data_IF_456243150071
#
_entry.id   IF_456243150071
#
_cell.length_a   1.000
_cell.length_b   1.000
_cell.length_c   1.000
_cell.angle_alpha   90.00
_cell.angle_beta   90.00
_cell.angle_gamma   90.00
#
_symmetry.space_group_name_H-M   'P 1'
#
loop_
_entity.id
_entity.type
_entity.pdbx_description
1 polymer ?
#
# COMPACT_ATOMS: atom_id res chain seq x y z
N UNK A 1 22.26 12.53 30.81
CA UNK A 1 21.34 12.39 29.33
C UNK A 1 20.01 12.73 29.33
N UNK A 2 19.45 14.02 28.52
CA UNK A 2 18.37 14.37 28.68
C UNK A 2 17.78 13.95 27.25
N UNK A 3 16.87 13.22 27.06
CA UNK A 3 15.52 12.45 25.71
C UNK A 3 14.61 13.55 25.60
N UNK A 4 14.48 14.08 24.85
CA UNK A 4 13.44 14.90 23.92
C UNK A 4 12.96 14.26 22.80
N UNK A 5 11.78 14.49 22.49
CA UNK A 5 10.53 14.11 21.61
C UNK A 5 11.20 15.13 20.25
N UNK A 6 11.54 15.08 19.32
CA UNK A 6 11.99 16.37 18.18
C UNK A 6 10.49 15.58 17.31
N UNK A 7 9.50 16.04 17.31
CA UNK A 7 8.25 16.05 16.32
C UNK A 7 8.26 16.72 14.90
N UNK A 8 8.84 18.10 14.97
CA UNK A 8 9.73 18.59 13.83
C UNK A 8 10.37 17.73 13.02
N UNK A 9 11.65 17.06 13.37
CA UNK A 9 12.55 16.24 12.36
C UNK A 9 11.41 15.04 12.26
N UNK A 10 10.67 14.72 13.09
CA UNK A 10 9.81 13.64 12.55
C UNK A 10 9.01 13.81 11.70
N UNK A 11 8.46 15.12 11.42
CA UNK A 11 7.43 15.56 10.66
C UNK A 11 7.91 15.44 8.95
N UNK A 12 9.43 15.94 9.22
CA UNK A 12 10.16 16.36 7.94
C UNK A 12 10.80 15.03 6.99
N UNK A 13 11.34 14.03 8.36
CA UNK A 13 11.81 13.06 7.75
C UNK A 13 10.67 11.90 6.81
N UNK A 14 9.57 11.87 7.44
CA UNK A 14 8.47 11.74 7.18
C UNK A 14 8.16 12.16 5.83
N UNK A 15 8.23 13.23 5.57
CA UNK A 15 7.93 14.11 4.13
C UNK A 15 9.12 13.57 2.92
N UNK A 16 9.96 14.23 3.65
CA UNK A 16 11.21 14.02 2.37
C UNK A 16 10.92 12.60 1.96
N UNK A 17 9.97 11.30 2.72
CA UNK A 17 10.37 9.93 2.58
C UNK A 17 9.02 9.75 1.56
N UNK A 18 7.77 10.56 1.88
CA UNK A 18 6.46 10.31 0.85
C UNK A 18 7.01 11.11 -0.42
N UNK A 19 8.04 12.02 -0.28
CA UNK A 19 8.30 12.48 -2.10
C UNK A 19 8.94 11.39 -2.68
N UNK A 20 9.64 10.24 -1.96
CA UNK A 20 10.60 9.91 -2.71
C UNK A 20 9.67 8.75 -3.29
N UNK A 21 8.28 8.52 -2.75
CA UNK A 21 7.41 7.28 -3.05
C UNK A 21 6.13 7.87 -3.97
N UNK A 22 6.26 9.40 -4.40
CA UNK A 22 5.06 9.36 -5.27
C UNK A 22 5.60 9.10 -6.60
N UNK A 23 5.37 7.99 -6.90
CA UNK A 23 5.01 7.24 -8.37
C UNK A 23 4.03 8.34 -9.05
N UNK A 24 3.98 9.02 -10.14
CA UNK A 24 3.01 9.86 -10.60
C UNK A 24 2.10 9.11 -11.15
N UNK A 25 0.99 8.67 -10.21
CA UNK A 25 0.04 7.34 -11.34
C UNK A 25 -1.05 9.03 -11.31
N UNK A 26 -1.10 10.28 -11.97
CA UNK A 26 -2.16 11.24 -11.80
C UNK A 26 -2.82 10.42 -13.00
N UNK A 27 -2.16 9.81 -13.90
CA UNK A 27 -3.13 9.39 -14.82
C UNK A 27 -3.76 7.99 -14.90
N UNK A 28 -3.74 7.18 -14.17
CA UNK A 28 -4.13 5.96 -13.30
C UNK A 28 -5.39 5.71 -12.84
N UNK A 29 -6.56 6.63 -13.38
CA UNK A 29 -8.22 6.66 -12.88
C UNK A 29 -8.84 6.50 -13.62
N UNK A 30 -9.83 5.59 -13.63
CA UNK A 30 -10.45 5.24 -12.39
C UNK A 30 -9.52 3.30 -12.02
N UNK A 31 -8.84 3.70 -11.05
CA UNK A 31 -8.05 2.34 -10.56
C UNK A 31 -9.23 1.34 -10.16
N UNK A 32 -8.30 0.33 -9.54
CA UNK A 32 -9.31 -0.90 -9.14
C UNK A 32 -9.53 -0.58 -7.56
N UNK A 33 -8.84 -0.47 -6.95
CA UNK A 33 -8.27 0.83 -5.11
C UNK A 33 -9.66 1.73 -5.24
N UNK A 34 -9.63 2.47 -6.77
CA UNK A 34 -10.68 4.09 -6.50
C UNK A 34 -12.30 3.45 -6.41
N UNK A 35 -12.47 2.25 -7.22
CA UNK A 35 -13.69 1.60 -7.01
C UNK A 35 -14.18 0.66 -6.01
N UNK A 36 -13.30 -0.16 -5.41
CA UNK A 36 -13.47 -0.66 -4.10
C UNK A 36 -13.50 0.18 -2.79
N UNK A 37 -12.68 1.32 -2.87
CA UNK A 37 -13.10 2.45 -1.48
C UNK A 37 -14.17 3.27 -1.87
N UNK A 38 -14.03 4.29 -0.87
CA UNK A 38 -15.30 5.06 -0.77
C UNK A 38 -15.20 6.16 -2.32
N UNK A 39 -15.76 5.95 -3.31
CA UNK A 39 -15.81 6.61 -4.79
C UNK A 39 -15.76 8.23 -4.37
N UNK A 40 -16.69 8.97 -3.47
CA UNK A 40 -15.97 10.74 -3.20
C UNK A 40 -15.45 10.47 -2.34
N UNK A 41 -14.60 9.54 -1.63
CA UNK A 41 -13.10 9.64 -1.28
C UNK A 41 -12.27 10.00 -2.67
N UNK A 42 -12.30 9.04 -3.36
CA UNK A 42 -11.50 9.06 -4.72
C UNK A 42 -11.97 9.94 -5.31
N UNK A 43 -12.34 10.52 -5.67
CA UNK A 43 -12.94 12.04 -6.52
C UNK A 43 -11.94 12.80 -5.72
N UNK A 44 -12.54 13.43 -4.78
CA UNK A 44 -12.16 13.85 -4.07
C UNK A 44 -10.51 14.07 -3.96
N UNK A 45 -9.58 13.14 -3.42
CA UNK A 45 -8.88 12.85 -3.74
C UNK A 45 -7.86 13.07 -5.00
N UNK A 46 -8.11 13.04 -6.12
CA UNK A 46 -8.10 13.25 -7.79
C UNK A 46 -8.13 15.08 -7.70
N UNK A 47 -8.78 15.38 -7.39
CA UNK A 47 -9.13 16.86 -7.66
C UNK A 47 -8.23 18.11 -6.52
N UNK A 48 -7.91 17.08 -5.50
CA UNK A 48 -7.11 17.90 -4.15
C UNK A 48 -6.82 16.62 -2.72
N UNK A 49 -5.27 15.99 -3.25
CA UNK A 49 -5.24 15.29 -2.17
C UNK A 49 -4.80 16.03 -0.64
N UNK A 50 -5.97 15.32 0.46
CA UNK A 50 -5.77 16.28 1.62
C UNK A 50 -4.34 15.49 1.83
N UNK A 51 -3.69 16.37 2.76
CA UNK A 51 -2.31 15.41 3.42
C UNK A 51 -2.21 14.53 4.32
N UNK A 52 -1.54 13.67 4.09
CA UNK A 52 -1.42 12.15 5.00
C UNK A 52 -1.11 12.94 6.40
N UNK A 53 -1.63 12.08 7.42
CA UNK A 53 -1.53 12.19 8.79
C UNK A 53 0.18 11.39 9.16
N UNK A 54 0.73 11.81 10.02
CA UNK A 54 1.83 10.99 10.68
C UNK A 54 1.81 9.42 10.53
N UNK A 55 1.14 9.25 11.17
CA UNK A 55 0.67 7.80 11.23
C UNK A 55 0.53 7.01 9.86
N UNK A 56 0.12 7.71 9.02
CA UNK A 56 -0.76 7.44 7.91
C UNK A 56 0.78 7.23 6.93
N UNK A 57 1.63 8.30 7.11
CA UNK A 57 2.88 8.47 6.22
C UNK A 57 3.34 6.92 7.11
N UNK A 58 3.77 6.76 8.12
CA UNK A 58 4.48 5.56 8.67
C UNK A 58 4.16 4.32 7.86
N UNK A 59 2.68 4.37 8.02
CA UNK A 59 1.86 2.99 7.12
C UNK A 59 2.37 2.37 5.99
N UNK A 60 2.30 3.69 5.00
CA UNK A 60 2.67 3.84 3.87
C UNK A 60 4.36 3.51 3.53
N UNK A 61 5.22 4.25 3.89
CA UNK A 61 6.74 4.05 4.50
C UNK A 61 6.88 2.39 4.67
N UNK A 62 6.22 2.31 5.83
CA UNK A 62 6.58 0.64 5.94
C UNK A 62 6.18 -0.72 5.04
N UNK A 63 4.46 -0.20 4.62
CA UNK A 63 4.13 -1.44 3.19
C UNK A 63 4.67 -1.25 2.09
N UNK A 64 5.28 -0.11 1.77
CA UNK A 64 6.18 0.22 0.76
C UNK A 64 7.91 -0.26 0.82
N UNK A 65 8.33 -0.11 1.98
CA UNK A 65 9.67 -0.85 2.17
C UNK A 65 9.45 -2.24 2.09
N UNK A 66 8.43 -2.95 3.12
CA UNK A 66 7.94 -4.13 2.80
C UNK A 66 8.20 -4.64 1.18
N UNK A 67 6.99 -4.35 0.49
CA UNK A 67 7.01 -4.21 -0.70
C UNK A 67 8.31 -4.68 -1.78
N UNK A 68 9.01 -3.33 -1.43
CA UNK A 68 10.05 -3.40 -2.32
C UNK A 68 11.43 -3.94 -1.85
N UNK A 69 11.61 -4.53 -0.37
CA UNK A 69 12.33 -5.53 -0.09
C UNK A 69 11.95 -7.12 -0.42
N UNK A 70 11.04 -7.60 0.01
CA UNK A 70 10.09 -8.81 -0.14
C UNK A 70 10.18 -8.66 -2.04
N UNK A 71 9.83 -7.91 -2.38
CA UNK A 71 9.69 -8.32 -4.37
C UNK A 71 10.98 -7.61 -4.95
N UNK A 72 12.05 -7.99 -4.52
CA UNK A 72 13.46 -7.16 -4.91
C UNK A 72 13.69 -7.74 -6.08
N UNK A 73 13.00 -9.39 -6.10
CA UNK A 73 13.76 -10.35 -7.47
C UNK A 73 12.65 -10.47 -8.75
N UNK A 74 11.40 -9.87 -8.17
CA UNK A 74 9.86 -10.52 -8.54
C UNK A 74 9.35 -8.97 -9.62
N UNK A 75 10.42 -8.50 -10.03
CA UNK A 75 10.21 -7.25 -10.67
C UNK A 75 10.03 -7.50 -12.54
N UNK A 76 10.49 -8.87 -12.59
CA UNK A 76 11.02 -8.86 -13.95
C UNK A 76 9.81 -8.61 -15.44
N UNK A 77 8.39 -8.46 -14.62
CA UNK A 77 7.46 -8.36 -15.61
C UNK A 77 6.41 -7.44 -15.17
N UNK A 78 5.84 -6.72 -16.22
CA UNK A 78 5.17 -5.27 -15.93
C UNK A 78 3.79 -5.64 -14.97
N UNK A 79 3.78 -5.15 -13.79
CA UNK A 79 2.90 -4.98 -12.57
C UNK A 79 1.79 -4.31 -13.23
N UNK A 80 1.31 -3.40 -14.04
CA UNK A 80 0.39 -2.64 -14.13
C UNK A 80 -0.37 -2.44 -15.63
N UNK A 81 -1.37 -2.31 -15.54
CA UNK A 81 -2.09 -2.19 -16.73
C UNK A 81 -3.32 -1.50 -16.62
N UNK A 82 -4.37 -1.74 -18.08
CA UNK A 82 -6.06 -1.33 -17.77
C UNK A 82 -6.92 -2.76 -18.94
N UNK A 83 -7.75 -2.66 -18.13
CA UNK A 83 -8.99 -3.37 -18.58
C UNK A 83 -9.69 -2.44 -18.81
N UNK A 84 -10.94 -2.81 -19.91
CA UNK A 84 -12.26 -2.46 -19.24
C UNK A 84 -12.50 -1.10 -19.14
N UNK A 85 -11.36 -0.25 -19.27
CA UNK A 85 -11.14 0.99 -18.97
C UNK A 85 -10.66 1.56 -17.87
N UNK A 86 -10.62 0.18 -16.69
CA UNK A 86 -10.10 0.27 -15.42
C UNK A 86 -8.51 0.24 -15.30
N UNK A 87 -8.18 0.77 -14.64
CA UNK A 87 -6.13 1.13 -14.01
C UNK A 87 -6.05 -0.30 -13.28
N UNK A 88 -5.36 -1.23 -13.11
CA UNK A 88 -4.67 -2.08 -12.26
C UNK A 88 -3.26 -2.09 -11.64
N UNK A 89 -3.08 -2.15 -10.58
CA UNK A 89 -1.37 -2.65 -10.41
C UNK A 89 -1.20 -3.55 -9.43
N UNK A 90 -0.95 -4.79 -9.52
CA UNK A 90 -0.26 -6.30 -8.57
C UNK A 90 0.76 -5.80 -8.19
N UNK A 91 0.87 -6.43 -7.41
CA UNK A 91 2.83 -6.63 -6.98
C UNK A 91 3.57 -7.25 -7.18
N UNK A 92 3.14 -8.49 -7.88
CA UNK A 92 3.79 -8.80 -8.92
C UNK A 92 3.03 -9.98 -10.07
N UNK A 93 3.76 -10.08 -11.11
CA UNK A 93 2.97 -11.18 -11.88
C UNK A 93 4.44 -12.41 -11.98
N UNK A 94 5.55 -12.48 -11.48
CA UNK A 94 6.67 -13.47 -11.45
C UNK A 94 6.67 -14.56 -10.58
N UNK A 95 6.34 -15.40 -11.65
CA UNK A 95 5.69 -16.82 -11.13
C UNK A 95 4.30 -16.47 -10.92
N UNK A 96 3.86 -15.84 -11.27
CA UNK A 96 2.09 -16.27 -11.32
C UNK A 96 1.74 -14.97 -10.38
N UNK A 97 0.48 -14.58 -10.20
CA UNK A 97 -0.17 -13.33 -9.29
C UNK A 97 0.39 -13.44 -8.24
N UNK A 98 0.67 -12.61 -7.82
CA UNK A 98 1.53 -12.24 -6.04
C UNK A 98 0.77 -10.78 -5.46
N UNK A 99 -0.14 -10.84 -4.54
CA UNK A 99 -0.52 -9.35 -3.73
C UNK A 99 0.04 -9.91 -2.42
N UNK A 100 0.96 -8.43 -2.27
CA UNK A 100 1.34 -8.37 -0.74
C UNK A 100 0.77 -7.24 0.04
N UNK A 101 -0.02 -7.65 1.22
CA UNK A 101 -0.95 -7.20 1.96
C UNK A 101 0.17 -6.91 3.67
N UNK A 102 0.35 -5.64 3.90
CA UNK A 102 0.83 -5.07 5.40
C UNK A 102 -0.33 -4.50 6.20
N UNK A 103 -0.50 -5.69 7.47
CA UNK A 103 -2.20 -5.37 8.54
C UNK A 103 -1.67 -4.93 9.71
N UNK A 104 -2.06 -4.27 10.50
CA UNK A 104 -2.25 -3.98 11.70
C UNK A 104 -3.18 -5.49 13.00
N UNK A 105 -3.90 -5.81 11.86
CA UNK A 105 -4.90 -7.10 12.26
C UNK A 105 -4.21 -7.91 12.83
N UNK A 106 -4.42 -8.13 13.89
CA UNK A 106 -3.74 -9.82 14.87
C UNK A 106 -4.57 -10.87 13.54
N UNK A 107 -3.44 -11.53 13.44
CA UNK A 107 -3.37 -12.73 12.47
C UNK A 107 -4.80 -13.82 12.75
N UNK A 108 -4.90 -13.80 14.29
CA UNK A 108 -6.75 -14.04 14.59
C UNK A 108 -7.40 -14.14 14.00
N UNK A 109 -7.56 -12.89 13.11
CA UNK A 109 -8.67 -11.90 12.70
C UNK A 109 -9.09 -12.51 11.56
N UNK A 110 -7.79 -13.23 10.78
CA UNK A 110 -7.96 -13.49 9.42
C UNK A 110 -7.70 -15.13 9.67
N UNK A 111 -8.75 -15.75 10.23
CA UNK A 111 -8.57 -17.65 10.11
C UNK A 111 -9.15 -17.28 8.99
N UNK A 112 -9.09 -18.70 8.25
CA UNK A 112 -8.94 -19.14 7.01
C UNK A 112 -9.80 -18.50 5.76
N UNK A 113 -10.85 -17.99 6.57
CA UNK A 113 -11.93 -17.80 5.49
C UNK A 113 -12.71 -15.81 5.33
N UNK A 114 -12.01 -14.99 6.22
CA UNK A 114 -12.31 -14.15 7.09
C UNK A 114 -11.29 -12.61 6.51
N UNK A 115 -10.69 -12.93 4.88
CA UNK A 115 -9.39 -11.63 4.73
C UNK A 115 -10.87 -10.76 4.89
N UNK A 116 -10.16 -9.34 4.62
CA UNK A 116 -11.38 -8.52 4.94
C UNK A 116 -11.91 -8.50 3.18
N UNK A 117 -13.02 -7.95 3.35
CA UNK A 117 -14.04 -7.75 1.76
C UNK A 117 -12.87 -7.06 0.63
N UNK A 118 -12.58 -5.83 1.14
CA UNK A 118 -11.82 -5.38 0.14
C UNK A 118 -10.44 -5.82 -0.34
N UNK A 119 -9.91 -6.17 0.18
CA UNK A 119 -8.42 -7.62 -0.08
C UNK A 119 -9.46 -9.13 -1.41
N UNK A 120 -10.37 -8.70 -1.44
CA UNK A 120 -10.98 -10.11 -2.07
C UNK A 120 -11.57 -9.59 -3.10
N UNK A 121 -12.16 -8.45 -2.94
CA UNK A 121 -12.35 -7.45 -4.25
C UNK A 121 -11.64 -7.31 -5.14
N UNK A 122 -9.94 -6.65 -4.52
CA UNK A 122 -9.13 -6.22 -5.11
C UNK A 122 -8.39 -7.76 -6.08
N UNK A 123 -8.12 -8.63 -5.02
CA UNK A 123 -7.62 -9.72 -5.72
C UNK A 123 -8.47 -10.26 -7.02
N UNK A 124 -9.96 -10.33 -6.61
CA UNK A 124 -10.68 -10.80 -7.79
C UNK A 124 -10.72 -9.86 -9.05
N UNK A 125 -10.60 -8.83 -8.62
CA UNK A 125 -10.52 -7.53 -9.90
C UNK A 125 -9.03 -7.49 -10.58
N UNK A 126 -8.15 -8.23 -10.20
CA UNK A 126 -6.70 -8.71 -10.55
C UNK A 126 -6.48 -9.69 -11.47
N UNK A 127 -7.24 -10.73 -10.94
CA UNK A 127 -7.85 -12.47 -11.35
C UNK A 127 -8.08 -12.16 -12.60
N UNK A 128 -9.47 -11.24 -12.87
CA UNK A 128 -10.18 -11.14 -14.32
C UNK A 128 -9.23 -9.90 -15.01
N UNK A 129 -8.75 -9.42 -14.72
CA UNK A 129 -7.44 -8.27 -14.95
C UNK A 129 -6.99 -9.17 -15.92
N UNK A 130 -5.66 -10.04 -15.38
CA UNK A 130 -4.78 -10.57 -15.79
C UNK A 130 -5.10 -12.00 -16.38
N UNK A 131 -6.45 -12.61 -16.42
CA UNK A 131 -6.30 -13.94 -17.26
C UNK A 131 -6.29 -14.87 -16.09
N UNK A 132 -5.65 -14.60 -15.11
CA UNK A 132 -5.30 -15.82 -13.63
C UNK A 132 -6.60 -16.29 -12.70
N UNK A 133 -5.95 -17.48 -12.94
CA UNK A 133 -7.52 -18.26 -11.86
C UNK A 133 -6.95 -18.35 -10.95
N UNK A 134 -5.48 -18.01 -10.12
CA UNK A 134 -5.09 -18.28 -8.70
C UNK A 134 -3.85 -17.13 -8.32
N UNK A 135 -4.30 -16.83 -7.24
CA UNK A 135 -3.43 -15.99 -6.40
C UNK A 135 -2.52 -16.15 -5.26
N UNK A 136 -1.54 -16.01 -4.97
CA UNK A 136 -0.59 -15.79 -3.75
C UNK A 136 -0.93 -14.64 -2.99
N UNK A 137 -1.51 -14.89 -2.00
CA UNK A 137 -1.49 -13.61 -1.18
C UNK A 137 -0.71 -13.65 0.12
N UNK A 138 0.54 -12.98 -0.14
CA UNK A 138 1.40 -12.39 0.99
C UNK A 138 0.90 -11.58 2.29
N UNK A 139 0.62 -11.80 3.17
CA UNK A 139 0.20 -11.12 4.88
C UNK A 139 1.17 -10.60 5.56
N UNK A 140 1.50 -9.66 5.65
CA UNK A 140 2.83 -9.29 6.86
C UNK A 140 1.73 -8.35 7.86
N UNK A 141 1.77 -9.28 8.89
CA UNK A 141 1.20 -8.84 10.71
C UNK A 141 1.81 -7.74 10.51
N UNK A 142 1.83 -6.45 11.19
CA UNK A 142 2.84 -5.15 11.97
C UNK A 142 2.07 -4.84 12.96
N UNK A 143 2.32 -5.23 14.18
CA UNK A 143 2.10 -4.73 15.78
C UNK A 143 2.97 -4.00 16.15
N UNK A 144 3.27 -2.61 16.82
CA UNK A 144 2.99 -1.14 16.28
C UNK A 144 4.13 -0.80 15.18
N UNK A 145 3.82 -0.34 14.08
CA UNK A 145 4.16 0.59 13.58
C UNK A 145 4.65 2.14 14.32
N UNK A 146 5.66 3.00 14.83
CA UNK A 146 5.11 4.23 15.21
C UNK A 146 7.34 5.13 14.29
N UNK A 147 7.55 5.38 14.33
CA UNK A 147 8.48 6.75 13.63
C UNK A 147 8.76 7.63 15.05
N UNK A 148 9.65 7.89 15.65
CA UNK A 148 10.11 8.75 16.93
C UNK A 148 11.05 9.23 16.79
N UNK A 149 11.35 10.27 16.65
CA UNK A 149 13.20 11.20 16.94
C UNK A 149 13.60 11.59 17.98
N UNK A 150 14.39 11.18 18.77
CA UNK A 150 14.43 11.80 20.12
C UNK A 150 16.19 13.07 19.57
N UNK A 151 16.20 13.69 20.21
CA UNK A 151 17.33 14.80 20.87
C UNK A 151 17.78 14.37 21.88
N UNK A 152 19.16 14.31 21.85
CA UNK A 152 20.06 13.82 23.16
C UNK A 152 21.09 14.89 23.49
N UNK A 153 20.87 15.52 24.75
CA UNK A 153 21.84 16.16 25.23
C UNK A 153 22.10 15.86 26.56
#
# INVERSE_FOLDING_TARGET
MKMQLNDQLTEDLLDELMEEIDEDRTDMHPSVTDLINCLTKSYFDNLQKLPLTTKTKVFFFVGLGLERALLLKRKGIPTYGKTEGIHWHVDSLDHGLLELKSTRAGKKRHLEEDFPWRYMAQVKSYLKATGNTEVDLAVVYLIQADFQVYHLT
#
